data_IF_300322482055
#
_entry.id   IF_300322482055
#
_cell.length_a   1.000
_cell.length_b   1.000
_cell.length_c   1.000
_cell.angle_alpha   90.00
_cell.angle_beta   90.00
_cell.angle_gamma   90.00
#
_symmetry.space_group_name_H-M   'P 1'
#
loop_
_entity.id
_entity.type
_entity.pdbx_description
1 polymer ?
#
# COMPACT_ATOMS: atom_id res chain seq x y z
N UNK A 1 0.41 -13.70 -1.44
CA UNK A 1 1.58 -14.28 -0.70
C UNK A 1 1.57 -13.47 0.45
N UNK A 2 1.10 -14.08 1.41
CA UNK A 2 1.12 -14.03 3.00
C UNK A 2 2.49 -14.08 3.33
N UNK A 3 3.10 -13.31 4.06
CA UNK A 3 4.14 -13.15 4.82
C UNK A 3 3.90 -13.60 6.57
N UNK A 4 3.23 -14.45 6.73
CA UNK A 4 3.50 -14.76 8.19
C UNK A 4 4.92 -14.53 8.75
N UNK A 5 4.74 -13.06 9.71
CA UNK A 5 5.97 -12.80 10.28
C UNK A 5 5.57 -14.02 11.35
N UNK A 6 6.68 -15.11 11.54
CA UNK A 6 6.23 -15.56 13.02
C UNK A 6 7.17 -14.64 13.81
N UNK A 7 6.36 -13.83 14.90
CA UNK A 7 6.72 -13.11 15.94
C UNK A 7 7.40 -13.99 16.89
N UNK A 8 8.82 -14.64 16.60
CA UNK A 8 9.26 -14.96 17.78
C UNK A 8 9.19 -13.97 18.46
N UNK A 9 8.33 -14.27 20.30
CA UNK A 9 8.09 -13.79 21.35
C UNK A 9 9.97 -13.09 21.52
N UNK A 10 10.36 -11.72 21.80
CA UNK A 10 11.35 -11.64 22.00
C UNK A 10 12.09 -12.40 23.23
N UNK A 11 13.28 -12.42 22.79
CA UNK A 11 13.66 -13.45 24.30
C UNK A 11 13.58 -12.38 25.73
N UNK A 12 12.80 -12.69 26.72
CA UNK A 12 12.54 -12.15 27.36
C UNK A 12 13.29 -11.96 28.31
N UNK A 13 14.79 -12.04 27.66
CA UNK A 13 16.02 -11.90 28.11
C UNK A 13 16.52 -10.05 27.40
N UNK A 14 15.51 -9.32 27.58
CA UNK A 14 16.08 -8.09 27.80
C UNK A 14 16.80 -8.02 29.13
N UNK A 15 18.06 -8.32 29.11
CA UNK A 15 19.17 -8.28 30.17
C UNK A 15 19.17 -7.05 30.36
N UNK A 16 18.33 -6.10 31.19
CA UNK A 16 18.76 -4.80 31.55
C UNK A 16 20.32 -5.38 32.02
N UNK A 17 21.18 -4.34 31.76
CA UNK A 17 22.37 -4.47 32.30
C UNK A 17 22.05 -4.16 33.46
N UNK A 18 21.95 -4.64 34.48
CA UNK A 18 21.35 -4.28 35.77
C UNK A 18 23.03 -4.71 36.16
N UNK A 19 24.18 -3.84 35.96
CA UNK A 19 25.41 -3.94 36.89
C UNK A 19 25.64 -3.98 38.22
N UNK A 20 25.06 -5.43 38.60
CA UNK A 20 25.24 -5.84 39.89
C UNK A 20 26.80 -5.47 40.24
N UNK A 21 27.40 -4.65 40.72
CA UNK A 21 28.64 -4.07 41.55
C UNK A 21 29.24 -5.38 42.40
N UNK A 22 28.79 -6.43 42.73
CA UNK A 22 28.71 -7.19 43.68
C UNK A 22 29.19 -8.61 43.71
N UNK A 23 29.01 -8.72 42.47
CA UNK A 23 28.86 -10.18 42.07
C UNK A 23 30.75 -9.89 41.10
N UNK A 24 31.50 -11.43 41.70
CA UNK A 24 32.84 -11.36 40.80
C UNK A 24 32.63 -11.31 39.61
N UNK A 25 33.37 -9.93 39.12
CA UNK A 25 33.99 -9.18 37.90
C UNK A 25 34.35 -10.37 37.17
N UNK A 26 33.46 -10.17 35.67
CA UNK A 26 33.94 -11.12 34.95
C UNK A 26 35.76 -10.31 34.90
N UNK A 27 36.18 -11.19 34.53
CA UNK A 27 37.96 -11.92 34.18
C UNK A 27 37.76 -10.35 32.76
N UNK A 28 38.31 -9.50 33.00
CA UNK A 28 38.44 -9.10 31.70
C UNK A 28 38.58 -8.81 30.32
N UNK A 29 38.56 -10.65 30.14
CA UNK A 29 38.92 -11.35 29.24
C UNK A 29 37.66 -12.19 28.61
N UNK A 30 36.74 -12.42 29.62
CA UNK A 30 35.30 -12.86 29.19
C UNK A 30 34.17 -11.96 28.83
N UNK A 31 34.64 -10.73 29.71
CA UNK A 31 33.66 -9.62 29.09
C UNK A 31 34.14 -9.19 27.73
N UNK A 32 35.46 -8.91 27.39
CA UNK A 32 35.84 -8.56 26.10
C UNK A 32 35.71 -9.57 25.11
N UNK A 33 35.72 -11.15 25.46
CA UNK A 33 35.45 -11.82 24.31
C UNK A 33 33.47 -11.47 24.21
N UNK A 34 32.62 -11.21 25.12
CA UNK A 34 31.41 -11.00 24.96
C UNK A 34 31.03 -10.08 24.28
N UNK A 35 31.92 -8.92 24.64
CA UNK A 35 31.92 -7.56 23.06
C UNK A 35 31.85 -7.97 21.83
N UNK A 36 33.11 -8.62 21.97
CA UNK A 36 33.48 -9.31 20.17
C UNK A 36 32.42 -10.16 19.57
N UNK A 37 31.71 -11.16 20.51
CA UNK A 37 30.72 -11.79 19.92
C UNK A 37 29.27 -10.99 20.01
N UNK A 38 28.89 -9.94 20.64
CA UNK A 38 28.21 -8.72 20.31
C UNK A 38 28.11 -8.02 19.32
N UNK A 39 29.49 -7.62 18.73
CA UNK A 39 29.68 -6.95 17.86
C UNK A 39 30.00 -7.70 16.42
N UNK A 40 29.89 -9.06 16.42
CA UNK A 40 29.86 -10.10 15.54
C UNK A 40 28.43 -10.64 15.19
N UNK A 41 27.66 -10.67 16.03
CA UNK A 41 26.11 -10.69 16.04
C UNK A 41 25.15 -9.67 15.77
N UNK A 42 25.62 -8.51 15.69
CA UNK A 42 24.73 -6.89 15.58
C UNK A 42 25.31 -6.34 13.88
N UNK A 43 26.08 -6.96 13.39
CA UNK A 43 26.53 -6.59 11.90
C UNK A 43 25.61 -6.87 11.35
N UNK A 44 25.40 -8.01 11.19
CA UNK A 44 24.60 -8.88 10.06
C UNK A 44 23.37 -8.57 10.20
N UNK A 45 22.89 -8.34 11.52
CA UNK A 45 21.48 -7.58 11.79
C UNK A 45 21.45 -6.86 11.19
N UNK A 46 22.16 -5.70 11.61
CA UNK A 46 21.77 -4.36 10.77
C UNK A 46 21.77 -4.25 9.35
N UNK A 47 23.04 -4.93 8.64
CA UNK A 47 22.67 -5.43 7.73
C UNK A 47 20.53 -6.10 7.06
N UNK A 48 20.91 -7.07 7.66
CA UNK A 48 19.11 -7.47 7.11
C UNK A 48 17.88 -6.13 7.09
N UNK A 49 18.30 -5.64 7.99
CA UNK A 49 17.23 -4.37 8.37
C UNK A 49 17.70 -3.33 7.56
N UNK A 50 18.67 -3.20 6.62
CA UNK A 50 19.15 -1.89 5.87
C UNK A 50 18.13 -2.57 4.22
N UNK A 51 18.58 -4.31 4.16
CA UNK A 51 18.16 -4.44 3.18
C UNK A 51 16.84 -4.82 3.11
N UNK A 52 15.83 -5.22 4.42
CA UNK A 52 14.19 -4.80 4.78
C UNK A 52 13.94 -3.54 4.61
N UNK A 53 14.91 -2.65 4.33
CA UNK A 53 14.05 -1.19 4.06
C UNK A 53 14.13 -0.72 2.54
N UNK A 54 14.97 -1.23 1.87
CA UNK A 54 15.20 -1.04 0.53
C UNK A 54 14.16 -1.96 -0.02
N UNK A 55 14.14 -3.43 0.36
CA UNK A 55 12.53 -3.87 -0.08
C UNK A 55 11.48 -3.36 0.58
N UNK A 56 11.15 -2.55 1.55
CA UNK A 56 9.86 -1.90 1.78
C UNK A 56 9.69 -0.83 0.88
N UNK A 57 10.68 0.23 0.55
CA UNK A 57 10.63 1.18 0.07
C UNK A 57 10.17 1.06 -1.41
N UNK A 58 10.65 -0.07 -2.34
CA UNK A 58 11.01 -0.42 -3.34
C UNK A 58 9.49 -1.05 -3.68
N UNK A 59 8.64 -1.68 -2.69
CA UNK A 59 7.16 -2.23 -2.81
C UNK A 59 6.60 -1.06 -2.64
N UNK A 60 6.25 -0.23 -1.89
CA UNK A 60 5.89 0.88 -1.61
C UNK A 60 6.19 2.14 -3.02
N UNK A 61 7.08 2.21 -3.57
CA UNK A 61 7.35 2.88 -4.62
C UNK A 61 6.54 2.33 -5.84
N UNK A 62 6.40 0.55 -5.94
CA UNK A 62 5.66 -0.27 -6.86
C UNK A 62 4.19 0.44 -6.84
N UNK A 63 3.23 0.23 -5.40
CA UNK A 63 2.36 0.17 -5.07
C UNK A 63 1.98 1.96 -5.35
N UNK A 64 2.72 3.06 -5.17
CA UNK A 64 1.93 4.01 -5.61
C UNK A 64 2.36 4.55 -6.79
N UNK A 65 3.01 3.71 -7.51
CA UNK A 65 2.70 3.67 -9.30
C UNK A 65 1.21 3.17 -9.76
N UNK A 66 0.76 2.17 -8.84
CA UNK A 66 -0.40 1.02 -9.40
C UNK A 66 -1.15 2.17 -8.88
N UNK A 67 -1.42 2.54 -7.72
CA UNK A 67 -2.24 3.50 -7.29
C UNK A 67 -2.27 4.53 -8.14
N UNK A 68 -1.33 5.30 -8.35
CA UNK A 68 -1.69 6.40 -9.90
C UNK A 68 -2.31 5.94 -11.07
N UNK A 69 -1.91 5.00 -11.83
CA UNK A 69 -2.71 3.60 -12.65
C UNK A 69 -4.29 3.81 -12.60
N UNK A 70 -4.49 2.96 -11.06
CA UNK A 70 -5.69 2.83 -10.99
C UNK A 70 -6.55 4.39 -11.17
N UNK A 71 -5.94 5.54 -9.95
CA UNK A 71 -6.71 6.48 -9.70
C UNK A 71 -7.23 7.10 -11.70
N UNK A 72 -6.23 6.92 -12.34
CA UNK A 72 -6.29 7.93 -13.82
C UNK A 72 -7.40 6.25 -14.81
N UNK A 73 -7.35 5.46 -14.10
CA UNK A 73 -8.22 4.21 -15.08
C UNK A 73 -9.42 4.58 -14.42
N UNK A 74 -10.40 5.10 -13.09
CA UNK A 74 -10.82 5.38 -12.69
C UNK A 74 -12.06 6.59 -12.79
N UNK A 75 -10.54 7.39 -13.26
CA UNK A 75 -11.40 8.62 -14.10
C UNK A 75 -11.92 9.01 -15.94
N UNK A 76 -11.03 7.85 -16.38
CA UNK A 76 -11.61 7.45 -17.74
C UNK A 76 -13.09 6.23 -17.46
N UNK A 77 -12.88 5.69 -16.63
CA UNK A 77 -14.14 4.66 -16.56
C UNK A 77 -15.47 5.76 -15.94
N UNK A 78 -15.13 6.32 -15.31
CA UNK A 78 -16.26 7.72 -15.00
C UNK A 78 -16.84 8.15 -15.84
N UNK A 79 -15.80 8.63 -17.01
CA UNK A 79 -16.77 9.56 -18.29
C UNK A 79 -17.04 8.80 -19.02
N UNK A 80 -16.72 7.21 -19.08
CA UNK A 80 -17.21 6.19 -19.77
C UNK A 80 -19.10 6.45 -19.53
N UNK A 81 -18.44 5.68 -17.84
CA UNK A 81 -20.40 5.60 -17.49
C UNK A 81 -20.84 7.05 -17.78
N UNK A 82 -20.78 7.65 -17.72
CA UNK A 82 -21.45 9.24 -18.25
C UNK A 82 -22.24 9.25 -19.47
N UNK A 83 -21.20 9.09 -19.93
CA UNK A 83 -21.42 8.78 -21.78
C UNK A 83 -22.56 7.90 -22.17
N UNK A 84 -22.00 6.96 -21.85
CA UNK A 84 -23.53 5.56 -21.48
C UNK A 84 -24.87 6.00 -20.98
N UNK A 85 -24.75 6.53 -19.74
CA UNK A 85 -26.02 7.11 -19.45
C UNK A 85 -26.56 8.42 -20.37
N UNK A 86 -25.85 9.45 -20.74
CA UNK A 86 -26.37 10.53 -21.59
C UNK A 86 -27.11 9.71 -23.08
N UNK A 87 -26.50 8.49 -23.75
CA UNK A 87 -26.78 7.90 -24.60
C UNK A 87 -27.91 7.37 -24.08
N UNK A 88 -27.94 6.74 -23.01
CA UNK A 88 -28.58 5.70 -22.83
C UNK A 88 -30.41 6.45 -22.50
N UNK A 89 -30.51 7.76 -22.00
CA UNK A 89 -31.61 9.01 -22.05
C UNK A 89 -32.04 9.38 -23.01
N UNK A 90 -30.68 9.81 -24.10
CA UNK A 90 -30.94 9.96 -25.64
C UNK A 90 -31.82 8.90 -26.65
N UNK A 91 -31.61 7.64 -26.27
CA UNK A 91 -32.25 6.33 -26.80
C UNK A 91 -33.18 6.41 -26.20
N UNK A 92 -33.60 6.29 -25.43
CA UNK A 92 -35.61 6.23 -24.33
C UNK A 92 -35.72 7.54 -24.67
N UNK A 93 -35.50 8.55 -24.82
CA UNK A 93 -35.97 9.98 -25.73
C UNK A 93 -36.66 9.52 -27.23
N UNK A 94 -35.57 9.04 -28.13
CA UNK A 94 -36.03 8.88 -29.15
C UNK A 94 -36.76 7.23 -29.59
N UNK A 95 -36.93 6.35 -28.84
CA UNK A 95 -37.43 5.49 -28.94
C UNK A 95 -39.15 5.65 -28.14
N UNK A 96 -39.39 6.42 -27.16
CA UNK A 96 -40.65 6.79 -26.76
C UNK A 96 -41.25 7.85 -28.21
N UNK A 97 -40.35 8.44 -28.37
CA UNK A 97 -40.96 9.55 -29.46
C UNK A 97 -41.28 8.97 -31.19
N UNK A 98 -40.64 8.04 -31.29
CA UNK A 98 -40.83 7.04 -32.58
C UNK A 98 -41.95 6.08 -32.15
N UNK A 99 -42.18 5.77 -30.67
CA UNK A 99 -43.05 5.08 -30.40
C UNK A 99 -44.72 5.60 -30.19
N UNK A 100 -44.80 6.82 -30.29
CA UNK A 100 -45.75 7.58 -30.09
C UNK A 100 -46.14 8.02 -31.55
N UNK A 101 -45.22 8.32 -32.64
CA UNK A 101 -45.86 8.39 -33.70
C UNK A 101 -46.15 7.47 -34.83
N UNK A 102 -45.81 6.31 -34.07
CA UNK A 102 -45.86 4.98 -34.98
C UNK A 102 -47.17 4.70 -34.23
N UNK A 103 -47.96 4.51 -32.74
CA UNK A 103 -49.32 4.73 -32.00
C UNK A 103 -50.09 5.72 -33.12
N UNK A 104 -49.79 6.72 -33.35
CA UNK A 104 -50.42 8.18 -33.60
C UNK A 104 -50.87 7.66 -35.47
N UNK A 105 -50.19 7.10 -36.26
CA UNK A 105 -50.04 6.69 -37.78
C UNK A 105 -50.82 4.70 -37.19
N UNK A 106 -50.76 4.24 -36.64
CA UNK A 106 -51.48 3.60 -36.39
C UNK A 106 -53.27 3.62 -36.26
N UNK A 107 -52.77 5.15 -35.84
CA UNK A 107 -54.38 5.66 -35.22
C UNK A 107 -54.99 5.86 -36.66
N UNK A 108 -54.47 6.38 -37.78
CA UNK A 108 -54.71 7.22 -39.16
C UNK A 108 -55.05 5.70 -40.04
N UNK A 109 -54.23 4.79 -39.69
CA UNK A 109 -54.45 3.78 -40.88
C UNK A 109 -55.36 2.80 -40.50
N UNK A 110 -56.04 2.87 -39.24
CA UNK A 110 -57.07 2.21 -39.08
C UNK A 110 -58.38 3.05 -39.87
N UNK A 111 -58.24 3.71 -40.18
CA UNK A 111 -59.40 4.29 -40.70
C UNK A 111 -58.99 4.53 -42.37
N UNK A 112 -57.77 4.28 -42.74
CA UNK A 112 -57.95 3.76 -44.31
C UNK A 112 -56.85 2.93 -44.42
N UNK A 113 -57.57 1.40 -44.23
CA UNK A 113 -56.57 0.20 -44.12
C UNK A 113 -56.35 -0.33 -45.73
N UNK A 114 -56.91 0.46 -46.89
CA UNK A 114 -56.15 -0.26 -47.85
C UNK A 114 -55.29 0.80 -48.63
N UNK A 115 -54.79 2.11 -47.45
CA UNK A 115 -54.03 2.83 -47.93
C UNK A 115 -52.70 1.95 -47.90
N UNK A 116 -52.03 1.58 -48.86
CA UNK A 116 -50.44 0.69 -49.17
C UNK A 116 -49.25 1.58 -49.20
N UNK A 117 -49.04 2.76 -49.12
CA UNK A 117 -47.84 3.91 -48.83
C UNK A 117 -48.04 4.19 -47.77
N UNK A 118 -49.37 4.75 -46.13
CA UNK A 118 -49.16 4.89 -45.76
C UNK A 118 -48.84 3.04 -44.70
N UNK A 119 -49.24 1.92 -45.47
CA UNK A 119 -48.53 0.78 -44.84
C UNK A 119 -47.26 1.01 -44.65
N UNK A 120 -46.76 1.01 -45.96
CA UNK A 120 -45.19 0.47 -45.94
C UNK A 120 -44.73 1.56 -45.17
N UNK A 121 -44.99 3.03 -45.18
CA UNK A 121 -44.22 4.45 -44.07
C UNK A 121 -44.15 3.22 -42.96
N UNK A 122 -45.24 3.07 -42.36
CA UNK A 122 -45.51 2.97 -40.95
C UNK A 122 -44.71 1.38 -40.38
N UNK A 123 -44.47 -0.22 -41.71
CA UNK A 123 -43.47 -0.55 -41.31
C UNK A 123 -42.26 0.05 -41.32
N UNK A 124 -41.49 0.83 -41.69
CA UNK A 124 -40.84 1.63 -42.16
C UNK A 124 -39.40 2.20 -40.34
N UNK A 125 -41.15 2.54 -40.04
CA UNK A 125 -40.73 3.75 -38.29
C UNK A 125 -41.19 2.46 -37.40
N UNK A 126 -41.81 1.12 -37.84
CA UNK A 126 -42.02 0.14 -36.39
C UNK A 126 -39.67 -0.68 -36.71
N UNK A 127 -40.07 -0.69 -37.92
CA UNK A 127 -38.66 -0.78 -38.10
C UNK A 127 -37.13 -0.22 -37.43
N UNK A 128 -37.44 1.12 -37.62
CA UNK A 128 -36.79 2.15 -36.52
C UNK A 128 -37.31 1.63 -34.85
N UNK A 129 -38.23 1.55 -34.56
CA UNK A 129 -38.20 1.44 -33.39
C UNK A 129 -37.31 0.15 -32.60
N UNK A 130 -37.70 -0.85 -33.61
CA UNK A 130 -36.82 -2.61 -33.65
C UNK A 130 -35.16 -2.42 -33.65
N UNK A 131 -34.78 -0.77 -34.06
CA UNK A 131 -33.20 -0.57 -34.16
C UNK A 131 -32.87 0.36 -32.82
N UNK A 132 -33.83 1.14 -32.58
CA UNK A 132 -33.72 1.67 -31.67
C UNK A 132 -33.53 0.86 -29.86
N UNK A 133 -34.49 -0.02 -30.01
CA UNK A 133 -34.55 -0.90 -28.84
C UNK A 133 -32.84 -2.10 -28.80
N UNK A 134 -32.58 -2.08 -29.86
CA UNK A 134 -31.06 -2.90 -29.78
C UNK A 134 -30.00 -2.18 -29.57
N UNK A 135 -30.04 -1.02 -30.09
CA UNK A 135 -29.00 0.32 -29.40
C UNK A 135 -29.56 0.40 -27.73
N UNK A 136 -30.58 0.12 -27.46
CA UNK A 136 -31.29 0.09 -26.11
C UNK A 136 -30.05 -0.83 -25.14
N UNK A 137 -30.17 -2.01 -25.72
CA UNK A 137 -29.75 -3.45 -25.38
C UNK A 137 -28.10 -3.09 -24.62
N UNK A 138 -27.52 -2.67 -25.90
CA UNK A 138 -25.82 -2.17 -26.48
C UNK A 138 -25.51 -1.40 -25.08
N UNK A 139 -26.35 -0.37 -25.08
CA UNK A 139 -25.78 0.82 -24.14
C UNK A 139 -25.54 0.54 -22.92
N UNK A 140 -27.24 -0.28 -22.47
CA UNK A 140 -27.46 -0.69 -21.25
C UNK A 140 -26.46 -1.71 -20.67
N UNK A 141 -25.78 -2.85 -21.94
CA UNK A 141 -25.32 -3.66 -21.23
C UNK A 141 -23.73 -3.19 -20.99
N UNK A 142 -23.22 -1.93 -22.25
CA UNK A 142 -21.72 -1.17 -22.01
C UNK A 142 -21.94 -0.63 -20.06
N UNK A 143 -23.49 0.50 -19.82
CA UNK A 143 -23.34 0.98 -18.86
C UNK A 143 -23.05 -0.21 -17.57
N UNK A 144 -23.68 -1.15 -17.90
CA UNK A 144 -23.90 -2.41 -16.81
C UNK A 144 -21.88 -2.50 -16.43
N UNK A 145 -21.34 -2.97 -17.83
CA UNK A 145 -20.19 -3.42 -17.27
C UNK A 145 -19.16 -2.17 -16.99
N UNK A 146 -19.16 -1.21 -17.55
CA UNK A 146 -18.61 0.13 -17.00
C UNK A 146 -18.83 0.16 -15.44
N UNK A 147 -19.92 -0.06 -15.12
CA UNK A 147 -20.60 0.28 -13.48
C UNK A 147 -19.37 -0.91 -12.77
N UNK A 148 -19.77 -1.98 -13.06
CA UNK A 148 -18.81 -3.37 -12.17
C UNK A 148 -16.97 -3.35 -12.77
N UNK A 149 -16.64 -2.74 -13.91
CA UNK A 149 -15.26 -2.53 -13.49
C UNK A 149 -14.66 -1.16 -12.77
N UNK A 150 -15.34 -0.15 -12.72
CA UNK A 150 -15.37 1.08 -11.56
C UNK A 150 -15.40 0.51 -10.26
N UNK A 151 -16.66 -0.37 -9.83
CA UNK A 151 -16.20 -0.63 -8.45
C UNK A 151 -15.42 -1.76 -8.30
N UNK A 152 -14.76 -2.48 -9.29
CA UNK A 152 -13.48 -3.16 -8.88
C UNK A 152 -12.44 -2.43 -8.67
N UNK A 153 -11.99 -1.29 -9.64
CA UNK A 153 -10.98 -0.33 -9.19
C UNK A 153 -11.17 0.26 -8.08
N UNK A 154 -12.20 0.92 -7.55
CA UNK A 154 -12.75 1.22 -6.40
C UNK A 154 -12.05 0.45 -5.17
N UNK A 155 -12.09 -1.39 -5.23
CA UNK A 155 -11.80 -2.08 -4.31
C UNK A 155 -10.02 -2.04 -4.36
N UNK A 156 -9.80 -2.37 -5.37
CA UNK A 156 -8.50 -2.12 -5.75
C UNK A 156 -7.64 -1.16 -5.18
N UNK A 157 -8.09 0.11 -5.67
CA UNK A 157 -8.02 1.39 -4.77
C UNK A 157 -7.46 1.33 -3.24
N UNK A 158 -8.76 0.93 -2.43
CA UNK A 158 -8.95 0.49 -1.26
C UNK A 158 -7.58 -0.32 -0.71
N UNK A 159 -7.61 -1.33 -1.65
CA UNK A 159 -6.47 -2.25 -1.25
C UNK A 159 -5.27 -2.04 -1.34
N UNK A 160 -4.95 -1.27 -1.71
CA UNK A 160 -4.00 -0.75 -2.40
C UNK A 160 -2.93 0.39 -1.42
N UNK A 161 -4.30 1.26 -1.25
CA UNK A 161 -4.12 2.53 0.05
C UNK A 161 -3.64 1.57 1.32
N UNK A 162 -4.53 0.78 1.51
CA UNK A 162 -4.25 -0.26 3.02
C UNK A 162 -3.11 -1.01 3.15
N UNK A 163 -2.39 -1.36 2.04
CA UNK A 163 -1.10 -2.03 1.90
C UNK A 163 0.15 -0.83 1.73
N UNK A 164 -0.17 0.15 1.83
CA UNK A 164 0.33 1.36 1.88
C UNK A 164 0.60 2.22 3.20
N UNK A 165 -0.71 2.23 3.35
CA UNK A 165 -0.47 2.68 5.00
C UNK A 165 0.19 1.62 6.03
N UNK A 166 0.02 -0.07 5.65
CA UNK A 166 1.00 -0.76 6.35
C UNK A 166 1.97 -0.96 6.12
N UNK A 167 2.65 -0.52 4.71
CA UNK A 167 4.31 -0.36 4.86
C UNK A 167 4.71 0.71 5.38
N UNK A 168 4.26 2.12 5.50
CA UNK A 168 5.00 2.91 6.34
C UNK A 168 4.74 2.81 7.54
N UNK A 169 4.23 2.20 8.72
CA UNK A 169 4.09 1.44 9.52
C UNK A 169 5.47 0.19 9.61
N UNK A 170 5.40 -0.61 8.92
CA UNK A 170 6.39 -1.70 8.71
C UNK A 170 7.98 -0.55 8.56
N UNK A 171 7.70 0.04 7.50
CA UNK A 171 9.05 0.77 7.71
C UNK A 171 9.39 1.61 8.56
N UNK A 172 8.46 2.41 9.64
CA UNK A 172 8.71 2.78 10.81
C UNK A 172 9.25 1.97 11.69
N UNK A 173 8.56 0.97 12.01
CA UNK A 173 9.00 0.21 13.09
C UNK A 173 10.82 -0.69 12.56
N UNK A 174 11.10 -0.64 11.10
CA UNK A 174 12.15 -1.10 10.60
C UNK A 174 13.42 -0.02 11.13
N UNK A 175 12.72 1.03 10.52
CA UNK A 175 13.98 1.89 10.99
C UNK A 175 14.16 2.58 12.84
N UNK A 176 13.30 2.51 13.55
CA UNK A 176 13.42 2.44 14.99
C UNK A 176 14.26 1.49 15.29
N UNK A 177 13.89 -0.17 14.77
CA UNK A 177 15.06 -1.52 15.07
C UNK A 177 16.42 -0.98 14.68
N UNK A 178 16.18 -0.66 13.66
CA UNK A 178 17.76 -0.58 13.18
C UNK A 178 18.70 1.24 13.75
N UNK A 179 18.04 1.91 14.24
CA UNK A 179 18.26 2.68 15.11
C UNK A 179 18.95 2.34 16.41
N UNK A 180 18.03 1.21 16.70
CA UNK A 180 18.60 0.66 18.16
C UNK A 180 19.85 -0.03 17.93
N UNK A 181 19.86 -1.03 17.14
CA UNK A 181 21.02 -1.38 16.37
C UNK A 181 21.96 -0.77 16.09
N UNK A 182 22.07 0.03 15.67
CA UNK A 182 23.69 1.43 15.45
C UNK A 182 23.67 2.03 16.49
N UNK A 183 22.77 2.35 17.54
CA UNK A 183 23.71 2.38 19.03
C UNK A 183 23.67 1.54 19.79
N UNK A 184 23.58 0.27 19.81
CA UNK A 184 24.13 -1.06 20.35
C UNK A 184 25.36 -0.97 19.83
N UNK A 185 25.49 -1.42 18.57
CA UNK A 185 26.64 -1.61 17.46
C UNK A 185 27.87 -0.47 18.38
N UNK A 186 27.55 1.06 17.97
CA UNK A 186 28.67 2.30 18.38
C UNK A 186 28.95 1.70 20.26
N UNK A 187 27.90 1.68 21.30
CA UNK A 187 28.33 1.31 22.54
C UNK A 187 29.02 0.17 22.45
N UNK A 188 28.84 -1.14 22.16
CA UNK A 188 30.08 -2.23 22.22
C UNK A 188 31.44 -1.78 21.42
N UNK A 189 31.16 -1.12 20.28
CA UNK A 189 33.05 -0.62 19.78
C UNK A 189 33.60 -0.12 20.85
N UNK A 190 32.67 1.32 21.80
CA UNK A 190 33.56 1.53 22.32
C UNK A 190 34.00 1.28 23.87
N UNK A 191 32.99 -0.09 23.64
CA UNK A 191 33.20 -0.54 25.24
C UNK A 191 34.78 -1.36 24.60
N UNK A 192 34.17 -1.81 23.84
CA UNK A 192 35.31 -2.62 23.15
C UNK A 192 36.91 -1.83 23.36
N UNK A 193 36.50 -0.69 22.66
CA UNK A 193 38.05 0.12 22.26
C UNK A 193 38.65 0.40 24.13
N UNK A 194 37.58 0.28 25.05
CA UNK A 194 37.66 0.91 26.11
C UNK A 194 38.68 -0.33 26.94
N UNK A 195 38.50 -1.24 26.82
CA UNK A 195 38.77 -2.83 26.96
C UNK A 195 40.06 -3.68 26.43
N UNK A 196 40.74 -3.10 25.09
CA UNK A 196 41.50 -3.49 24.62
C UNK A 196 43.11 -3.07 25.05
N UNK A 197 43.05 -2.22 25.90
CA UNK A 197 43.95 -1.94 26.66
C UNK A 197 43.90 -2.35 28.56
N UNK A 198 43.23 -2.85 28.77
CA UNK A 198 42.53 -3.13 30.52
C UNK A 198 42.05 -2.10 30.91
N UNK A 199 41.02 -2.72 31.60
CA UNK A 199 39.92 -1.37 32.55
C UNK A 199 40.55 -0.33 33.26
N UNK A 200 42.27 -1.08 33.84
CA UNK A 200 42.50 -0.12 34.72
C UNK A 200 43.14 1.08 33.99
N UNK A 201 44.27 0.21 32.74
CA UNK A 201 44.90 1.23 32.44
C UNK A 201 43.89 2.31 31.47
N UNK A 202 43.00 2.24 31.22
CA UNK A 202 41.71 2.69 30.39
C UNK A 202 40.96 4.01 31.66
N UNK A 203 41.02 3.45 32.81
CA UNK A 203 40.46 4.40 33.90
C UNK A 203 41.56 5.06 33.97
N UNK A 204 42.64 4.85 34.06
CA UNK A 204 43.56 6.05 34.44
C UNK A 204 44.44 6.46 33.07
N UNK A 205 44.03 6.20 32.15
CA UNK A 205 44.15 7.32 30.45
C UNK A 205 43.05 8.13 31.05
N UNK A 206 42.16 7.92 30.54
CA UNK A 206 40.60 8.80 31.51
C UNK A 206 40.97 9.61 32.47
N UNK A 207 41.24 9.55 33.49
CA UNK A 207 41.99 10.06 34.78
C UNK A 207 43.02 11.28 34.55
N UNK A 208 43.82 10.69 33.78
CA UNK A 208 45.40 11.61 32.93
C UNK A 208 44.39 12.97 31.51
N UNK A 209 43.47 12.61 31.09
CA UNK A 209 43.05 12.90 29.87
C UNK A 209 42.41 14.31 30.48
N UNK A 210 41.20 14.23 31.64
CA UNK A 210 40.26 14.45 32.40
C UNK A 210 39.95 15.20 33.92
N UNK A 211 40.46 14.66 34.45
CA UNK A 211 41.21 14.56 35.28
C UNK A 211 40.68 13.74 36.40
N UNK A 212 40.86 13.24 38.02
CA UNK A 212 40.38 12.33 38.84
C UNK A 212 38.79 12.77 39.04
N UNK A 213 38.24 13.97 39.49
CA UNK A 213 37.12 14.22 39.95
C UNK A 213 35.54 13.35 38.35
N UNK A 214 36.57 13.71 37.52
CA UNK A 214 35.76 13.22 36.28
C UNK A 214 35.68 12.04 36.08
N UNK A 215 36.53 11.45 36.30
CA UNK A 215 36.24 9.91 36.05
C UNK A 215 35.14 9.24 37.65
N UNK A 216 35.29 9.99 38.74
CA UNK A 216 34.16 9.73 39.24
C UNK A 216 32.96 9.78 39.20
N UNK A 217 32.71 11.05 38.57
CA UNK A 217 31.10 11.29 37.85
C UNK A 217 31.02 10.44 36.63
N UNK A 218 32.21 9.76 35.99
CA UNK A 218 31.63 9.09 34.46
C UNK A 218 31.27 7.63 35.24
N UNK A 219 31.55 7.42 36.36
CA UNK A 219 31.95 5.63 36.42
C UNK A 219 31.41 5.06 38.23
#
# INVERSE_FOLDING_TARGET
>A
MTIEIQVDKPPDDAASLNLHLDQPQPSGNEFTESLKAALTSLKPQIERLEQLLISINDEHRGLAAVRRSLYSSKDELAKDLEKAQECLIDVEESTATEEEIVRDLEGVYKKHPGDNKLRAFLDGRKKTVIEYQKVYIIVKSQLGKSSAELSKTESEIQSVNRRLDQLEAERAEVMKEKEGADKAMKSTMFMSQFMDGGWQASVDSFGQAFGDEAVQTAF
#
